data_IF_944936785647
#
_entry.id   IF_944936785647
#
_cell.length_a   1.000
_cell.length_b   1.000
_cell.length_c   1.000
_cell.angle_alpha   90.00
_cell.angle_beta   90.00
_cell.angle_gamma   90.00
#
_symmetry.space_group_name_H-M   'P 1'
#
loop_
_entity.id
_entity.type
_entity.pdbx_description
1 polymer ?
#
# COMPACT_ATOMS: atom_id res chain seq x y z
N UNK A 1 -8.16 -9.53 9.62
CA UNK A 1 -8.29 -8.96 10.49
C UNK A 1 -9.22 -8.32 10.87
N UNK A 2 -9.92 -7.91 11.78
CA UNK A 2 -11.42 -6.97 11.75
C UNK A 2 -10.25 -5.33 12.24
N UNK A 3 -10.94 -4.21 12.24
CA UNK A 3 -10.16 -3.06 12.17
C UNK A 3 -9.51 -3.18 13.57
N UNK A 4 -10.03 -3.61 14.49
CA UNK A 4 -10.13 -3.71 16.16
C UNK A 4 -8.71 -4.46 15.98
N UNK A 5 -8.47 -5.69 15.58
CA UNK A 5 -7.18 -6.83 15.94
C UNK A 5 -6.39 -6.44 14.79
N UNK A 6 -6.60 -5.45 13.88
CA UNK A 6 -5.17 -4.78 13.12
C UNK A 6 -4.75 -3.57 14.18
N UNK A 7 -5.30 -2.94 14.96
CA UNK A 7 -5.20 -1.90 16.13
C UNK A 7 -4.29 -2.80 17.22
N UNK A 8 -4.44 -3.53 17.67
CA UNK A 8 -3.63 -4.52 18.60
C UNK A 8 -2.32 -4.79 18.06
N UNK A 9 -2.31 -5.10 17.00
CA UNK A 9 -1.22 -5.92 16.23
C UNK A 9 -0.11 -4.63 15.77
N UNK A 10 -0.95 -3.56 15.45
CA UNK A 10 -0.03 -2.19 15.68
C UNK A 10 0.50 -2.17 16.83
N UNK A 11 -0.02 -1.94 18.28
CA UNK A 11 0.28 -1.56 19.10
C UNK A 11 1.66 -2.46 19.74
N UNK A 12 1.36 -3.85 19.58
CA UNK A 12 2.39 -4.95 19.69
C UNK A 12 3.70 -4.70 18.79
N UNK A 13 3.50 -4.36 17.64
CA UNK A 13 4.88 -4.41 17.03
C UNK A 13 5.32 -2.94 17.03
N UNK A 14 4.46 -1.71 17.47
CA UNK A 14 5.19 -0.41 18.44
C UNK A 14 6.15 -0.86 19.61
N UNK A 15 5.69 -1.85 20.42
CA UNK A 15 6.18 -2.08 22.00
C UNK A 15 7.37 -3.28 21.60
N UNK A 16 7.76 -4.27 19.95
CA UNK A 16 8.68 -4.63 19.33
C UNK A 16 9.24 -3.95 19.12
N UNK A 17 9.63 -2.97 19.01
CA UNK A 17 10.69 -1.38 18.84
C UNK A 17 10.32 -0.85 17.31
N UNK A 18 9.01 -1.65 16.68
CA UNK A 18 9.18 -0.97 15.06
C UNK A 18 8.63 0.27 14.90
N UNK A 19 9.60 1.06 14.20
CA UNK A 19 9.41 2.64 14.01
C UNK A 19 7.62 2.64 13.26
N UNK A 20 7.17 4.22 13.71
CA UNK A 20 5.98 4.47 13.11
C UNK A 20 6.21 4.46 11.42
N UNK A 21 7.58 5.00 11.16
CA UNK A 21 7.73 5.27 9.66
C UNK A 21 8.04 3.75 8.87
N UNK A 22 7.78 2.59 9.49
CA UNK A 22 8.16 1.27 8.91
C UNK A 22 7.04 0.52 8.81
N UNK A 23 5.85 1.40 10.18
CA UNK A 23 4.38 0.75 10.17
C UNK A 23 3.51 1.27 9.34
N UNK A 24 4.37 2.71 9.15
CA UNK A 24 3.34 3.62 7.62
C UNK A 24 2.79 2.95 6.58
N UNK A 25 4.55 1.94 6.13
CA UNK A 25 4.17 1.02 4.74
C UNK A 25 3.08 0.01 4.88
N UNK A 26 2.69 -0.56 6.33
CA UNK A 26 2.39 -2.00 6.38
C UNK A 26 0.38 -1.04 6.54
N UNK A 27 0.24 -1.86 4.57
CA UNK A 27 -1.23 -1.84 4.38
C UNK A 27 -2.31 -2.42 5.33
N UNK A 28 -2.82 -2.59 6.13
CA UNK A 28 -4.40 -3.05 7.19
C UNK A 28 -5.25 -2.07 7.68
N UNK A 29 -6.18 -2.58 7.40
CA UNK A 29 -6.78 -4.34 7.39
C UNK A 29 -6.66 -4.45 5.40
N UNK A 30 -5.98 -5.43 5.53
CA UNK A 30 -5.83 -6.11 3.64
C UNK A 30 -7.04 -5.95 3.55
N UNK A 31 -7.09 -5.42 1.90
CA UNK A 31 -8.48 -6.08 1.19
C UNK A 31 -8.91 -4.59 0.74
N UNK A 32 -8.95 -4.35 -0.74
CA UNK A 32 -9.98 -2.68 -1.00
C UNK A 32 -11.06 -3.26 -0.21
N UNK A 33 -11.61 -1.74 0.07
CA UNK A 33 -13.37 -1.66 0.93
C UNK A 33 -14.04 -2.07 -0.21
N UNK A 34 -14.99 -3.38 -0.46
CA UNK A 34 -16.14 -3.49 -1.30
C UNK A 34 -16.54 -4.73 -0.16
N UNK A 35 -17.39 -4.09 0.91
CA UNK A 35 -17.83 -4.60 1.56
C UNK A 35 -18.35 -6.36 2.04
N UNK A 36 -17.18 -6.91 2.00
CA UNK A 36 -17.00 -8.17 1.78
C UNK A 36 -17.24 -8.98 3.20
N UNK A 37 -18.03 -9.78 3.02
CA UNK A 37 -18.47 -10.49 4.43
C UNK A 37 -18.40 -11.97 4.22
N UNK A 38 -18.03 -12.47 2.85
CA UNK A 38 -17.47 -14.14 2.35
C UNK A 38 -16.77 -14.02 2.03
N UNK A 39 -15.93 -15.60 2.55
CA UNK A 39 -14.44 -16.12 2.25
C UNK A 39 -13.87 -15.62 1.09
N UNK A 40 -14.90 -15.90 0.03
CA UNK A 40 -14.97 -15.70 -1.09
C UNK A 40 -14.38 -13.64 -1.59
N UNK A 41 -15.33 -13.05 -1.18
CA UNK A 41 -15.57 -11.95 -1.33
C UNK A 41 -14.17 -11.05 -0.66
N UNK A 42 -13.89 -11.61 0.50
CA UNK A 42 -12.90 -11.32 0.80
C UNK A 42 -11.83 -11.54 0.86
N UNK A 43 -11.36 -12.57 -0.32
CA UNK A 43 -10.02 -13.33 -0.98
C UNK A 43 -10.46 -12.30 -2.15
N UNK A 44 -11.45 -11.82 -2.91
CA UNK A 44 -11.56 -11.33 -4.23
C UNK A 44 -10.85 -9.60 -3.59
N UNK A 45 -11.48 -9.07 -2.47
CA UNK A 45 -10.78 -8.10 -2.06
C UNK A 45 -9.47 -7.54 -1.83
N UNK A 46 -8.39 -8.86 -1.08
CA UNK A 46 -7.38 -8.78 -1.00
C UNK A 46 -6.52 -9.07 -2.98
N UNK A 47 -6.99 -9.92 -3.86
CA UNK A 47 -6.53 -9.98 -4.85
C UNK A 47 -6.35 -8.48 -5.37
N UNK A 48 -7.65 -7.77 -5.50
CA UNK A 48 -7.79 -6.51 -5.89
C UNK A 48 -7.26 -5.39 -5.37
N UNK A 49 -6.29 -5.55 -4.18
CA UNK A 49 -5.32 -4.42 -3.49
C UNK A 49 -4.28 -4.86 -4.11
N UNK A 50 -3.72 -6.24 -4.04
CA UNK A 50 -2.17 -6.58 -4.50
C UNK A 50 -2.29 -5.83 -6.42
N UNK A 51 -3.67 -6.33 -7.23
CA UNK A 51 -3.19 -5.71 -8.44
C UNK A 51 -3.05 -4.07 -8.44
N UNK A 52 -4.03 -3.63 -7.07
CA UNK A 52 -3.78 -2.10 -7.41
C UNK A 52 -2.56 -1.61 -7.41
N UNK A 53 -1.94 -2.48 -6.10
CA UNK A 53 -0.45 -1.82 -5.67
C UNK A 53 0.36 -2.23 -6.71
N UNK A 54 0.31 -3.44 -7.49
CA UNK A 54 1.38 -3.94 -8.57
C UNK A 54 1.12 -2.67 -9.51
N UNK A 55 -0.17 -1.98 -10.11
CA UNK A 55 -0.15 -1.13 -11.24
C UNK A 55 0.25 0.35 -10.67
N UNK A 56 -0.21 0.83 -9.56
CA UNK A 56 0.27 1.76 -9.39
C UNK A 56 2.09 2.22 -9.21
N UNK A 57 2.39 0.99 -9.03
CA UNK A 57 4.06 0.95 -9.01
C UNK A 57 4.36 1.45 -10.05
N UNK A 58 3.66 0.95 -11.41
CA UNK A 58 4.06 0.73 -12.40
C UNK A 58 3.81 2.37 -13.58
N UNK A 59 2.84 3.00 -12.78
CA UNK A 59 2.68 4.10 -13.23
C UNK A 59 3.87 5.14 -12.46
N UNK A 60 3.84 5.03 -11.53
CA UNK A 60 4.85 6.33 -10.56
C UNK A 60 6.37 5.69 -11.43
N UNK A 61 6.86 4.60 -11.93
CA UNK A 61 7.64 4.45 -12.51
C UNK A 61 7.85 4.83 -14.18
N UNK A 62 6.82 4.85 -14.83
CA UNK A 62 6.49 5.72 -16.16
C UNK A 62 6.60 7.04 -16.02
N UNK A 63 5.86 7.54 -14.90
CA UNK A 63 5.88 9.42 -14.89
C UNK A 63 7.13 9.83 -13.88
N UNK A 64 8.30 9.09 -13.58
CA UNK A 64 9.25 9.40 -13.15
C UNK A 64 10.59 8.95 -14.36
N UNK A 65 9.73 8.64 -15.50
CA UNK A 65 10.77 8.15 -16.81
C UNK A 65 10.72 9.47 -17.29
N UNK A 66 9.24 9.75 -17.52
CA UNK A 66 8.86 10.95 -18.64
C UNK A 66 9.40 12.11 -17.68
N UNK A 67 9.38 12.29 -16.19
CA UNK A 67 10.06 13.87 -15.88
C UNK A 67 11.46 13.58 -16.24
N UNK A 68 12.38 12.89 -15.95
CA UNK A 68 13.80 12.87 -16.38
C UNK A 68 14.05 12.86 -17.92
N UNK A 69 12.96 12.83 -18.83
CA UNK A 69 13.72 13.44 -20.21
C UNK A 69 13.32 14.67 -20.64
N UNK A 70 12.43 15.25 -19.53
CA UNK A 70 11.67 16.58 -19.33
C UNK A 70 12.88 18.08 -18.49
N UNK A 71 14.07 17.04 -18.60
CA UNK A 71 15.22 18.45 -18.17
C UNK A 71 16.00 18.78 -19.14
N UNK A 72 15.15 19.83 -19.92
CA UNK A 72 16.36 20.05 -21.07
C UNK A 72 17.69 21.00 -20.25
N UNK A 73 18.52 20.49 -20.78
CA UNK A 73 20.11 20.93 -20.15
C UNK A 73 19.89 22.77 -20.37
N UNK A 74 19.47 23.34 -19.40
CA UNK A 74 19.39 24.81 -18.76
C UNK A 74 20.97 25.02 -17.97
N UNK A 75 21.69 24.57 -18.90
CA UNK A 75 23.06 25.81 -18.05
C UNK A 75 23.55 25.89 -19.10
N UNK A 76 23.78 27.30 -19.28
CA UNK A 76 24.96 27.95 -19.98
C UNK A 76 26.08 27.69 -20.18
#
# INVERSE_FOLDING_TARGET
GSKSTNEKRRERLLSEGISDLQLARLHAPIGLDIGAQTPEEIALAVMSEVVSAHRKQKQTSAENEAKQVQSPISSL
#
